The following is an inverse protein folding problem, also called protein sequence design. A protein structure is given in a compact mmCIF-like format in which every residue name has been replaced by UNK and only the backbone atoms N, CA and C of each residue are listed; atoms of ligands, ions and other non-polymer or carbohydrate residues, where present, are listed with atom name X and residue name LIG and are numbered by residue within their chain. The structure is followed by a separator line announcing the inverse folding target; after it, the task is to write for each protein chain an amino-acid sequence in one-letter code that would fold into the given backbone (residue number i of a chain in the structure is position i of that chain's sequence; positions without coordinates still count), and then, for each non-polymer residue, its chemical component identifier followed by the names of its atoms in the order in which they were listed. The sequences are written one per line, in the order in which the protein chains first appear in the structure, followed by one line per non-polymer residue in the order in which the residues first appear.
data_IF_623556689099
#
_entry.id   IF_623556689099
#
_cell.length_a   1.000
_cell.length_b   1.000
_cell.length_c   1.000
_cell.angle_alpha   90.00
_cell.angle_beta   90.00
_cell.angle_gamma   90.00
#
_symmetry.space_group_name_H-M   'P 1'
#
loop_
_entity.id
_entity.type
_entity.pdbx_description
1 polymer ?
#
# COMPACT_ATOMS: atom_id res chain seq x y z
N UNK A 1 -4.57 -9.32 19.78
CA UNK A 1 -5.17 -8.15 19.71
C UNK A 1 -4.51 -7.30 18.75
N UNK A 2 -5.88 -6.52 17.81
CA UNK A 2 -5.31 -5.77 16.36
C UNK A 2 -4.27 -4.78 16.33
N UNK A 3 -3.68 -5.19 15.67
CA UNK A 3 -2.09 -4.07 15.33
C UNK A 3 -2.49 -3.19 14.36
N UNK A 4 -1.96 -1.81 13.94
CA UNK A 4 -2.36 -1.23 13.21
C UNK A 4 -1.14 -1.43 12.71
N UNK A 5 -0.98 -1.67 11.00
CA UNK A 5 0.20 -2.31 10.30
C UNK A 5 0.31 -0.75 9.39
N UNK A 6 1.37 0.12 9.22
CA UNK A 6 1.15 0.81 7.89
C UNK A 6 2.52 0.41 7.65
N UNK A 7 2.72 0.52 5.94
CA UNK A 7 3.94 0.33 4.88
C UNK A 7 3.92 1.42 4.47
N UNK A 8 5.11 1.20 4.36
CA UNK A 8 5.87 2.54 3.58
C UNK A 8 5.82 2.09 2.02
N UNK A 9 5.17 2.15 1.10
CA UNK A 9 5.12 1.30 -0.35
C UNK A 9 6.09 2.50 -1.01
N UNK A 10 6.61 2.34 -1.87
CA UNK A 10 8.15 2.73 -2.76
C UNK A 10 7.14 2.41 -4.40
N UNK A 11 7.53 2.94 -5.45
CA UNK A 11 7.17 2.84 -6.49
C UNK A 11 6.18 3.26 -7.44
N UNK A 12 5.30 4.01 -6.01
CA UNK A 12 4.07 4.47 -6.52
C UNK A 12 3.16 5.57 -5.42
N UNK A 13 2.93 6.55 -6.34
CA UNK A 13 2.03 7.80 -5.38
C UNK A 13 1.16 8.43 -6.11
N UNK A 14 -0.04 8.00 -4.62
CA UNK A 14 -1.48 8.04 -4.56
C UNK A 14 -1.66 9.72 -4.78
N UNK A 15 -2.15 10.19 -5.57
CA UNK A 15 -2.56 12.00 -5.24
C UNK A 15 -3.61 12.22 -4.18
N UNK A 16 -4.66 11.49 -3.76
CA UNK A 16 -5.71 11.60 -3.10
C UNK A 16 -5.87 10.47 -1.70
N UNK A 17 -5.98 10.44 -0.44
CA UNK A 17 -6.41 9.42 0.37
C UNK A 17 -7.66 8.48 -0.43
N UNK A 18 -7.51 7.10 -0.26
CA UNK A 18 -8.56 6.51 -0.77
C UNK A 18 -8.93 5.08 0.24
N UNK A 19 -9.73 4.37 -0.28
CA UNK A 19 -9.55 2.74 0.71
C UNK A 19 -10.02 1.93 -0.12
N UNK A 20 -9.21 0.95 0.24
CA UNK A 20 -10.02 -0.40 -0.93
C UNK A 20 -10.20 -1.33 0.02
N UNK A 21 -11.59 -2.29 -0.43
CA UNK A 21 -11.45 -3.37 0.09
C UNK A 21 -10.70 -4.85 -0.36
N UNK A 22 -9.66 -5.35 0.67
CA UNK A 22 -8.89 -6.49 -0.41
C UNK A 22 -9.49 -7.50 -0.02
N UNK A 23 -10.54 -8.33 0.80
CA UNK A 23 -11.04 -8.91 0.90
C UNK A 23 -12.40 -8.79 2.16
N UNK A 24 -12.96 -9.97 2.37
CA UNK A 24 -14.26 -9.84 3.78
C UNK A 24 -14.03 -9.39 4.47
N UNK A 25 -12.59 -9.11 5.09
CA UNK A 25 -12.35 -8.99 6.66
C UNK A 25 -12.06 -7.53 6.68
N UNK A 26 -10.96 -7.63 5.51
CA UNK A 26 -9.40 -6.53 5.57
C UNK A 26 -9.67 -5.03 4.50
N UNK A 27 -9.85 -4.11 5.04
CA UNK A 27 -9.84 -2.75 4.30
C UNK A 27 -8.46 -2.29 3.94
N UNK A 28 -7.59 -1.88 3.06
CA UNK A 28 -6.79 -0.87 2.96
C UNK A 28 -6.69 0.87 2.63
N UNK A 29 -6.47 1.41 3.74
CA UNK A 29 -5.76 3.17 3.40
C UNK A 29 -5.03 3.46 2.46
N UNK A 30 -5.30 3.72 1.61
CA UNK A 30 -4.18 4.40 0.88
C UNK A 30 -4.06 5.88 1.01
N UNK A 31 -2.50 6.76 1.06
CA UNK A 31 -2.60 8.00 1.46
C UNK A 31 -1.18 8.48 0.46
N UNK A 32 -0.81 9.63 0.05
CA UNK A 32 -0.13 10.26 -0.25
C UNK A 32 1.17 10.52 0.72
N UNK A 33 1.99 10.37 0.08
CA UNK A 33 3.44 10.87 1.08
C UNK A 33 3.79 11.94 2.21
N UNK A 34 2.92 12.47 1.38
CA UNK A 34 2.69 14.29 2.27
C UNK A 34 2.01 14.09 3.59
N UNK A 35 1.27 12.88 3.65
CA UNK A 35 0.44 12.96 4.69
C UNK A 35 1.30 12.18 5.75
N UNK A 36 1.98 11.59 5.56
CA UNK A 36 2.62 11.04 7.01
C UNK A 36 3.94 11.84 7.36
N UNK A 37 4.34 12.71 6.57
CA UNK A 37 5.21 13.88 6.62
C UNK A 37 4.50 14.52 7.78
N UNK A 38 3.06 14.44 8.21
CA UNK A 38 2.58 14.86 9.38
C UNK A 38 2.49 14.23 10.91
N UNK A 39 2.96 13.03 11.12
CA UNK A 39 3.04 12.07 12.10
C UNK A 39 2.68 12.55 13.22
N UNK A 40 3.16 13.78 13.98
CA UNK A 40 2.42 14.59 15.30
C UNK A 40 1.06 14.63 15.08
N UNK A 41 0.40 14.19 14.12
CA UNK A 41 -1.07 14.41 13.93
C UNK A 41 -2.07 13.76 13.98
N UNK A 42 -1.68 12.52 14.19
CA UNK A 42 -2.77 10.78 14.38
C UNK A 42 -3.89 11.62 15.03
N UNK A 43 -3.34 12.04 15.79
CA UNK A 43 -4.81 12.82 17.11
C UNK A 43 -5.53 13.79 16.00
N UNK A 44 -5.47 14.55 15.23
CA UNK A 44 -5.93 14.99 14.95
C UNK A 44 -6.72 14.46 13.70
N UNK A 45 -6.04 13.85 13.27
CA UNK A 45 -6.72 13.29 11.79
C UNK A 45 -7.97 11.99 12.18
N UNK A 46 -7.89 11.72 13.70
CA UNK A 46 -9.11 11.04 14.12
C UNK A 46 -10.45 11.91 15.01
N UNK A 47 -9.83 12.98 15.30
CA UNK A 47 -11.07 14.11 15.98
C UNK A 47 -12.01 14.42 14.33
N UNK A 48 -11.14 14.50 13.62
CA UNK A 48 -12.21 15.17 12.12
C UNK A 48 -12.91 14.04 11.18
N UNK A 49 -12.32 12.66 11.55
CA UNK A 49 -13.28 11.77 11.12
C UNK A 49 -14.72 11.08 12.13
N UNK A 50 -14.38 11.37 13.44
CA UNK A 50 -15.30 11.46 14.56
C UNK A 50 -16.25 12.68 14.76
N UNK A 51 -15.95 14.06 14.02
CA UNK A 51 -16.69 14.70 14.56
C UNK A 51 -18.03 15.19 13.83
N UNK A 52 -19.01 15.03 14.06
CA UNK A 52 -20.09 15.32 12.73
C UNK A 52 -20.05 17.06 12.52
N UNK A 53 -19.42 17.69 12.93
CA UNK A 53 -18.90 19.37 12.26
C UNK A 53 -17.56 19.43 11.91
N UNK A 54 -16.79 18.69 11.51
CA UNK A 54 -15.33 19.49 10.82
C UNK A 54 -15.42 19.83 9.89
N UNK A 55 -14.27 20.99 10.08
CA UNK A 55 -14.20 21.92 9.57
C UNK A 55 -13.13 21.60 8.33
N UNK A 56 -14.15 21.49 6.63
CA UNK A 56 -13.76 20.50 5.78
C UNK A 56 -12.23 21.34 5.15
N UNK A 57 -11.41 20.59 5.52
CA UNK A 57 -10.13 20.94 4.51
C UNK A 57 -10.78 20.42 2.93
N UNK A 58 -11.06 21.60 2.17
CA UNK A 58 -11.20 21.11 0.98
C UNK A 58 -10.11 21.24 -0.19
N UNK A 59 -9.69 20.15 0.06
CA UNK A 59 -8.27 19.61 -0.82
C UNK A 59 -9.50 19.09 -2.40
N UNK A 60 -9.50 20.16 -3.70
CA UNK A 60 -10.15 19.61 -4.58
C UNK A 60 -9.52 18.42 -4.89
N UNK A 61 -10.58 17.37 -4.50
CA UNK A 61 -10.21 16.13 -5.25
C UNK A 61 -10.76 16.04 -6.90
N UNK A 62 -9.40 16.09 -7.41
CA UNK A 62 -9.93 16.08 -8.93
C UNK A 62 -11.01 14.70 -9.02
N UNK A 63 -11.77 14.25 -9.85
CA UNK A 63 -12.93 13.59 -10.34
C UNK A 63 -12.14 11.98 -10.86
N UNK A 64 -11.17 12.01 -10.79
CA UNK A 64 -10.34 11.11 -10.94
C UNK A 64 -9.28 10.83 -10.37
N UNK A 65 -9.29 9.11 -9.49
CA UNK A 65 -8.18 8.75 -8.78
C UNK A 65 -6.82 9.19 -10.17
N UNK A 66 -5.62 9.72 -9.41
CA UNK A 66 -4.44 9.55 -10.02
C UNK A 66 -3.30 8.96 -9.43
N UNK A 67 -2.09 7.92 -10.32
CA UNK A 67 -0.77 7.69 -9.81
C UNK A 67 0.12 8.19 -10.60
N UNK A 68 1.14 8.46 -9.75
CA UNK A 68 2.30 8.73 -9.90
C UNK A 68 3.60 7.47 -9.76
N UNK A 69 3.86 7.05 -10.47
CA UNK A 69 5.15 5.83 -10.44
C UNK A 69 6.16 6.07 -10.95
N UNK A 70 7.23 5.36 -10.12
CA UNK A 70 8.62 5.73 -10.46
C UNK A 70 9.64 5.79 -8.88
N UNK A 71 10.91 5.47 -9.22
CA UNK A 71 11.54 5.12 -8.03
C UNK A 71 11.94 6.47 -7.15
N UNK A 72 11.24 7.08 -7.23
CA UNK A 72 11.06 8.10 -5.17
C UNK A 72 9.67 8.57 -5.49
N UNK A 73 8.56 8.11 -5.69
CA UNK A 73 7.17 8.08 -5.65
C UNK A 73 6.96 6.98 -3.98
N UNK A 74 5.93 7.74 -3.32
CA UNK A 74 5.69 7.17 -1.99
C UNK A 74 4.13 7.28 -2.17
N UNK A 75 4.13 6.28 -1.34
CA UNK A 75 2.25 6.06 -0.82
C UNK A 75 2.75 5.09 0.92
N UNK A 76 2.03 6.01 1.48
CA UNK A 76 1.51 4.92 2.41
C UNK A 76 0.26 4.11 2.73
N UNK A 77 0.51 2.63 3.09
CA UNK A 77 -0.79 2.17 2.90
C UNK A 77 -1.06 1.55 4.50
N UNK A 78 -2.31 1.90 5.04
CA UNK A 78 -2.59 1.62 6.47
C UNK A 78 -3.94 0.17 6.70
N UNK A 79 -3.46 -0.79 7.89
CA UNK A 79 -4.69 -1.48 7.46
C UNK A 79 -4.68 -1.51 9.54
N UNK A 80 -5.78 -2.15 9.97
CA UNK A 80 -5.61 -3.34 10.58
C UNK A 80 -5.23 -4.43 10.38
N UNK A 81 -4.61 -5.27 11.38
CA UNK A 81 -4.09 -6.81 11.29
C UNK A 81 -3.78 -7.48 12.30
N UNK A 82 -3.84 -8.59 12.62
CA UNK A 82 -3.18 -9.34 14.16
C UNK A 82 -1.99 -10.30 13.24
N UNK A 83 -1.08 -9.27 13.77
CA UNK A 83 0.74 -9.49 13.26
C UNK A 83 0.82 -9.66 14.54
N UNK A 84 2.00 -10.29 14.82
CA UNK A 84 2.90 -10.30 16.04
C UNK A 84 3.97 -9.40 16.35
N UNK A 85 3.97 -8.27 16.55
CA UNK A 85 4.74 -6.87 16.84
C UNK A 85 6.24 -7.86 17.43
N UNK A 86 6.18 -8.47 17.97
CA UNK A 86 7.79 -8.82 19.06
C UNK A 86 8.33 -10.13 17.80
N UNK A 87 7.59 -10.95 17.31
CA UNK A 87 8.70 -11.71 16.27
C UNK A 87 9.58 -11.53 16.12
N UNK A 88 10.54 -12.04 14.94
CA UNK A 88 11.65 -12.30 14.41
C UNK A 88 11.36 -11.08 12.84
N UNK A 89 12.59 -10.31 12.91
CA UNK A 89 12.48 -9.77 11.68
C UNK A 89 12.26 -10.24 10.48
N UNK A 90 12.87 -11.03 9.64
CA UNK A 90 12.80 -12.20 8.52
C UNK A 90 11.17 -12.70 9.04
N UNK A 91 10.66 -13.55 10.08
CA UNK A 91 8.99 -13.87 10.06
C UNK A 91 7.92 -12.61 9.81
N UNK A 92 8.47 -11.65 10.34
CA UNK A 92 7.42 -10.52 10.40
C UNK A 92 7.65 -9.93 8.77
N UNK A 93 8.52 -9.47 8.46
CA UNK A 93 8.91 -9.21 6.88
C UNK A 93 7.77 -10.13 5.70
N UNK A 94 8.07 -11.66 6.25
CA UNK A 94 7.43 -12.72 5.19
C UNK A 94 6.11 -12.67 5.53
N UNK A 95 5.82 -12.54 6.32
CA UNK A 95 3.94 -12.43 6.93
C UNK A 95 3.34 -11.21 6.25
N UNK A 96 3.67 -9.99 6.38
CA UNK A 96 3.53 -8.99 6.01
C UNK A 96 3.45 -9.52 3.93
N UNK A 97 4.61 -9.54 3.78
CA UNK A 97 4.68 -9.89 2.30
C UNK A 97 3.84 -10.75 1.83
N UNK A 98 3.15 -12.09 2.53
CA UNK A 98 1.77 -13.39 2.14
C UNK A 98 0.61 -11.87 2.45
N UNK A 99 0.13 -11.33 3.59
CA UNK A 99 -1.00 -10.62 3.84
C UNK A 99 -0.84 -9.99 2.32
N UNK A 100 -0.33 -9.02 1.59
CA UNK A 100 -0.45 -7.96 1.21
C UNK A 100 0.17 -8.51 -0.68
N UNK A 101 0.69 -9.56 -0.86
CA UNK A 101 1.45 -10.37 -1.91
C UNK A 101 0.17 -10.27 -3.35
N UNK A 102 -1.02 -10.44 -3.07
CA UNK A 102 -1.83 -9.94 -4.04
C UNK A 102 -1.89 -8.54 -4.71
N UNK A 103 -1.61 -7.80 -3.46
CA UNK A 103 -2.01 -6.47 -3.62
C UNK A 103 -0.58 -5.88 -4.01
N UNK A 104 0.54 -6.20 -3.87
CA UNK A 104 1.16 -6.37 -4.39
C UNK A 104 2.04 -6.50 -5.92
N UNK A 105 1.13 -7.97 -6.34
CA UNK A 105 1.57 -8.67 -7.68
C UNK A 105 0.28 -7.46 -8.52
N UNK A 106 -0.86 -7.42 -8.11
CA UNK A 106 -1.74 -6.90 -9.05
C UNK A 106 -1.55 -5.53 -9.52
N UNK A 107 -1.10 -4.25 -8.16
CA UNK A 107 -0.78 -3.20 -8.83
C UNK A 107 0.70 -3.10 -9.57
N UNK A 108 1.29 -4.30 -9.36
CA UNK A 108 2.61 -4.38 -10.38
C UNK A 108 2.49 -4.32 -11.81
N UNK A 109 1.34 -5.44 -11.83
CA UNK A 109 1.08 -5.76 -13.05
C UNK A 109 0.18 -4.71 -13.81
N UNK A 110 -0.83 -4.08 -13.39
CA UNK A 110 -1.89 -2.81 -13.87
C UNK A 110 -0.90 -1.70 -14.30
N UNK A 111 0.83 -1.30 -13.46
CA UNK A 111 1.45 -0.42 -13.61
C UNK A 111 2.55 -0.71 -14.13
N UNK A 112 2.59 -2.16 -15.18
CA UNK A 112 4.28 -2.33 -15.16
C UNK A 112 5.38 -2.13 -14.48
N UNK A 113 5.67 -2.07 -13.26
CA UNK A 113 6.37 -1.24 -12.29
C UNK A 113 6.39 -1.90 -11.03
N UNK A 114 6.96 -2.33 -10.47
CA UNK A 114 7.59 -2.72 -8.76
C UNK A 114 7.02 -1.98 -7.91
N UNK A 115 5.80 -2.82 -6.99
CA UNK A 115 5.81 -1.72 -5.93
C UNK A 115 6.85 -2.62 -4.66
N UNK A 116 6.87 -1.76 -3.91
CA UNK A 116 7.83 -2.23 -2.58
C UNK A 116 7.50 -1.61 -1.67
N UNK A 117 7.61 -2.81 -0.15
CA UNK A 117 7.76 -2.41 1.18
C UNK A 117 9.14 -1.97 1.60
N UNK A 118 8.67 -0.34 1.98
CA UNK A 118 10.27 -0.14 2.19
C UNK A 118 10.54 0.08 4.07
N UNK A 119 9.57 0.24 4.40
CA UNK A 119 9.12 0.25 5.80
C UNK A 119 8.08 0.30 6.11
N UNK A 120 8.06 -1.10 7.30
CA UNK A 120 6.91 -1.43 7.76
C UNK A 120 6.80 -0.83 9.72
N UNK A 121 5.52 -0.27 10.15
CA UNK A 121 5.27 0.37 11.31
C UNK A 121 4.05 -0.21 11.96
N UNK A 122 4.35 -0.79 12.77
CA UNK A 122 3.14 -1.38 14.03
C UNK A 122 2.68 -0.82 14.95
N UNK A 123 1.64 -0.47 14.87
CA UNK A 123 1.02 0.68 15.69
C UNK A 123 0.34 -0.58 17.02
N UNK A 124 -0.07 -0.16 18.16
CA UNK A 124 -1.16 -0.74 19.33
C UNK A 124 -2.10 0.56 19.14
N UNK A 125 -3.03 0.00 19.16
CA UNK A 125 -4.53 1.19 19.58
C UNK A 125 -4.79 0.19 20.79
N UNK A 126 -4.66 1.36 21.89
CA UNK A 126 -4.87 1.80 23.57
C UNK A 126 -5.87 2.81 23.44
N UNK A 127 -7.57 1.78 23.23
CA UNK A 127 -8.45 3.32 23.20
C UNK A 127 -8.13 3.57 21.98
N UNK A 128 -8.35 5.14 21.92
CA UNK A 128 -8.01 6.44 21.18
C UNK A 128 -6.96 6.61 20.45
N UNK A 129 -5.87 6.13 21.48
CA UNK A 129 -4.76 6.65 21.16
C UNK A 129 -3.87 5.49 20.06
N UNK A 130 -3.01 5.70 19.52
CA UNK A 130 -2.66 4.71 18.61
C UNK A 130 -0.59 4.95 18.67
N UNK A 131 -0.17 3.99 19.29
CA UNK A 131 1.49 4.04 20.17
C UNK A 131 1.98 3.04 19.17
N UNK A 132 3.28 3.66 18.63
CA UNK A 132 4.12 2.92 17.79
C UNK A 132 4.64 2.14 18.15
N UNK A 133 5.07 0.50 18.24
CA UNK A 133 5.28 -0.35 18.84
C UNK A 133 7.24 -0.66 18.48
N UNK A 134 6.78 -0.84 16.97
CA UNK A 134 7.97 -1.05 15.87
C UNK A 134 7.78 -0.59 14.61
N UNK A 135 9.69 -0.35 13.91
CA UNK A 135 9.74 0.09 12.71
C UNK A 135 11.03 -0.97 12.78
N UNK A 136 10.45 -1.70 11.34
CA UNK A 136 11.47 -2.21 10.15
C UNK A 136 11.81 -1.72 8.90
N UNK A 137 12.92 -1.21 8.97
CA UNK A 137 13.38 -0.92 7.57
C UNK A 137 13.90 -1.87 6.58
N UNK A 138 13.32 -2.44 5.45
CA UNK A 138 13.91 -3.66 4.67
C UNK A 138 15.30 -3.26 4.00
N UNK A 139 15.83 -1.99 3.73
CA UNK A 139 17.04 -1.44 3.22
C UNK A 139 17.08 -1.88 2.20
N UNK A 140 16.25 -1.66 1.36
CA UNK A 140 16.12 -2.07 -0.59
C UNK A 140 16.98 -1.06 -1.10
N UNK A 141 18.13 -1.46 -1.82
CA UNK A 141 18.71 -0.38 -2.59
C UNK A 141 18.05 -0.66 -3.98
N UNK A 142 18.25 0.62 -4.42
CA UNK A 142 17.47 1.37 -5.14
C UNK A 142 18.27 1.38 -6.48
N UNK A 143 18.15 1.40 -7.99
CA UNK A 143 18.65 1.55 -9.02
C UNK A 143 17.62 2.76 -9.26
N UNK A 144 17.99 3.70 -9.47
CA UNK A 144 17.45 5.10 -10.18
C UNK A 144 16.83 4.57 -11.25
N UNK A 145 15.59 4.22 -12.27
CA UNK A 145 15.10 4.45 -13.06
C UNK A 145 15.26 5.71 -13.60
N UNK A 146 16.25 5.61 -15.09
CA UNK A 146 16.51 6.32 -15.94
C UNK A 146 15.17 7.09 -17.04
N UNK A 147 14.12 6.53 -16.79
CA UNK A 147 13.02 6.74 -17.87
C UNK A 147 12.11 8.40 -17.16
N UNK A 148 11.64 8.32 -15.61
CA UNK A 148 11.47 9.26 -15.42
C UNK A 148 9.73 8.74 -14.97
N UNK A 149 9.21 10.09 -14.37
CA UNK A 149 8.02 9.54 -13.91
C UNK A 149 7.00 9.40 -14.59
N UNK A 150 5.65 8.59 -14.43
CA UNK A 150 5.01 7.81 -15.53
C UNK A 150 3.52 8.59 -14.61
N UNK A 151 2.85 8.97 -15.65
CA UNK A 151 1.20 9.58 -14.48
C UNK A 151 0.09 8.51 -15.03
N UNK A 152 -0.51 7.89 -14.63
CA UNK A 152 -1.62 7.00 -14.59
C UNK A 152 -2.72 7.25 -14.00
N UNK A 153 -3.94 7.55 -14.64
CA UNK A 153 -5.50 7.94 -14.58
C UNK A 153 -6.31 6.53 -14.71
N UNK A 154 -6.66 6.42 -13.45
CA UNK A 154 -7.53 5.44 -13.60
C UNK A 154 -9.54 5.81 -13.18
N UNK A 155 -10.15 5.76 -13.79
CA UNK A 155 -11.58 5.60 -13.27
C UNK A 155 -11.96 4.65 -12.36
N UNK A 156 -12.94 5.67 -11.44
CA UNK A 156 -13.23 3.99 -10.54
C UNK A 156 -12.51 3.23 -9.60
N UNK A 157 -10.60 3.19 -10.12
CA UNK A 157 -9.85 2.69 -9.25
C UNK A 157 -10.40 1.36 -8.22
N UNK A 158 -10.54 2.20 -7.32
CA UNK A 158 -10.91 1.56 -5.91
C UNK A 158 -12.04 0.75 -5.95
N UNK A 159 -13.36 1.51 -6.36
CA UNK A 159 -14.18 0.08 -6.77
C UNK A 159 -13.79 -1.14 -7.83
N UNK A 160 -13.27 -0.82 -8.68
CA UNK A 160 -12.73 -1.80 -9.50
C UNK A 160 -11.45 -2.70 -9.22
N UNK A 161 -10.61 -2.22 -8.71
CA UNK A 161 -9.67 -3.03 -7.73
C UNK A 161 -10.11 -3.73 -6.74
N UNK A 162 -11.35 -3.15 -5.61
CA UNK A 162 -11.75 -4.08 -4.64
C UNK A 162 -12.04 -5.68 -5.32
N UNK A 163 -13.21 -5.35 -6.32
CA UNK A 163 -14.00 -6.29 -7.21
C UNK A 163 -12.73 -7.42 -7.48
N UNK A 164 -11.85 -7.06 -8.21
CA UNK A 164 -11.13 -7.53 -8.52
C UNK A 164 -10.10 -8.58 -7.41
N UNK A 165 -9.78 -8.18 -6.39
CA UNK A 165 -9.55 -8.47 -4.87
C UNK A 165 -10.46 -9.47 -4.67
N UNK A 166 -11.51 -9.87 -4.73
CA UNK A 166 -12.50 -10.02 -3.80
C UNK A 166 -12.60 -11.54 -5.42
N UNK A 167 -12.29 -11.47 -6.65
CA UNK A 167 -12.53 -12.33 -7.70
C UNK A 167 -11.56 -13.14 -7.39
N UNK A 168 -9.86 -12.77 -7.22
CA UNK A 168 -8.96 -13.48 -7.30
C UNK A 168 -8.80 -14.10 -5.91
N UNK A 169 -9.35 -13.84 -4.83
CA UNK A 169 -9.11 -14.29 -3.57
C UNK A 169 -10.82 -15.54 -3.60
N UNK A 170 -11.70 -15.66 -4.05
CA UNK A 170 -12.65 -16.50 -4.62
C UNK A 170 -12.04 -17.34 -5.73
N UNK A 171 -11.19 -17.79 -5.88
CA UNK A 171 -10.85 -18.60 -7.76
C UNK A 171 -9.37 -18.59 -7.44
N UNK A 172 -9.37 -20.20 -6.97
CA UNK A 172 -7.79 -20.79 -7.25
C UNK A 172 -7.04 -20.64 -8.70
N UNK A 173 -7.77 -20.11 -9.74
CA UNK A 173 -7.52 -20.08 -10.87
C UNK A 173 -6.76 -18.99 -11.54
N UNK A 174 -7.65 -17.69 -10.93
CA UNK A 174 -7.11 -16.67 -10.79
C UNK A 174 -6.09 -16.16 -10.34
N UNK A 175 -5.60 -17.05 -9.08
CA UNK A 175 -4.62 -16.48 -7.47
C UNK A 175 -3.71 -17.36 -8.82
N UNK A 176 -3.68 -18.29 -9.54
CA UNK A 176 -2.47 -19.10 -10.18
C UNK A 176 -2.07 -17.93 -11.32
N UNK A 177 -3.31 -17.41 -11.91
CA UNK A 177 -2.65 -16.46 -13.43
C UNK A 177 -1.77 -15.22 -12.47
N UNK A 178 -2.46 -14.55 -11.53
CA UNK A 178 -1.78 -13.70 -10.88
C UNK A 178 -0.62 -13.96 -10.50
N UNK A 179 -0.06 -14.99 -10.39
CA UNK A 179 1.56 -15.54 -10.37
C UNK A 179 1.98 -15.46 -11.00
N UNK A 180 1.55 -16.41 -12.11
CA UNK A 180 2.20 -16.60 -13.77
C UNK A 180 2.47 -15.06 -13.99
N UNK A 181 1.69 -14.46 -14.08
CA UNK A 181 1.86 -13.28 -14.86
C UNK A 181 3.02 -12.47 -14.22
N UNK A 182 3.18 -12.11 -12.75
CA UNK A 182 4.04 -11.66 -11.77
C UNK A 182 5.43 -12.44 -12.09
N UNK A 183 5.41 -13.69 -11.94
CA UNK A 183 6.92 -14.05 -12.63
C UNK A 183 7.13 -13.68 -14.21
N UNK A 184 6.29 -13.53 -14.74
CA UNK A 184 6.71 -13.22 -15.89
C UNK A 184 7.22 -11.91 -16.43
N UNK A 185 6.60 -10.69 -15.42
CA UNK A 185 6.78 -9.12 -15.55
C UNK A 185 8.37 -9.48 -14.66
N UNK A 186 9.10 -10.18 -13.51
CA UNK A 186 9.72 -10.61 -12.95
C UNK A 186 10.68 -11.10 -13.93
N UNK A 187 11.10 -11.97 -14.79
CA UNK A 187 11.69 -12.42 -15.76
C UNK A 187 12.23 -11.47 -16.56
N UNK A 188 10.95 -10.69 -17.58
CA UNK A 188 11.44 -9.86 -18.60
C UNK A 188 12.42 -8.59 -17.72
N UNK A 189 11.78 -8.03 -17.12
CA UNK A 189 12.83 -6.58 -15.81
C UNK A 189 14.48 -7.19 -15.62
N UNK A 190 14.20 -8.89 -15.07
CA UNK A 190 15.65 -9.20 -15.02
C UNK A 190 16.85 -9.50 -16.37
N UNK A 191 16.14 -9.95 -17.59
CA UNK A 191 16.50 -10.20 -18.74
C UNK A 191 17.08 -8.69 -18.88
N UNK A 192 16.38 -7.72 -19.01
CA UNK A 192 16.86 -6.09 -19.53
C UNK A 192 18.07 -5.79 -18.86
N UNK A 193 18.46 -6.03 -17.27
CA UNK A 193 19.59 -6.03 -16.81
C UNK A 193 20.84 -6.62 -16.96
N UNK A 194 20.85 -7.62 -18.01
CA UNK A 194 21.55 -8.55 -18.61
C UNK A 194 22.17 -8.21 -19.72
N UNK A 195 21.78 -7.24 -20.54
CA UNK A 195 22.11 -6.90 -21.44
C UNK A 195 22.70 -5.37 -21.82
#
# INVERSE_FOLDING_TARGET
MNSILVLKLHGVQVSNPFKIKYNQEMNLCLYPKDYFNRISEIEEFQRNLNSSNGEYYNCLIPELLSFEIGNDRITYLITESSIDAYQDDRALIQEVHNIFELFLRLNSFIFDFFILVQKIFIFSKKKDIYHLIRIVDLNIPFVKNTEGVLIYRLNSYDEEISSLFLKVNESELLQNIVKMLFEFIVSKNYSDLET
#
